data_IF_843169378105
#
_entry.id   IF_843169378105
#
_cell.length_a   1.000
_cell.length_b   1.000
_cell.length_c   1.000
_cell.angle_alpha   90.00
_cell.angle_beta   90.00
_cell.angle_gamma   90.00
#
_symmetry.space_group_name_H-M   'P 1'
#
loop_
_entity.id
_entity.type
_entity.pdbx_description
1 polymer ?
#
# COMPACT_ATOMS: atom_id res chain seq x y z
N UNK A 1 -8.42 -36.94 10.70
CA UNK A 1 -8.27 -36.12 9.40
C UNK A 1 -9.06 -34.86 9.33
N UNK A 2 -7.80 -33.63 8.82
CA UNK A 2 -7.99 -32.50 8.93
C UNK A 2 -8.99 -32.01 7.28
N UNK A 3 -9.99 -31.52 8.32
CA UNK A 3 -10.68 -30.42 7.53
C UNK A 3 -10.09 -29.33 6.95
N UNK A 4 -9.89 -29.53 5.28
CA UNK A 4 -9.57 -28.33 4.45
C UNK A 4 -10.54 -27.16 4.51
N UNK A 5 -9.96 -26.43 4.75
CA UNK A 5 -10.86 -24.71 6.02
C UNK A 5 -11.01 -24.20 4.05
N UNK A 6 -12.35 -24.30 4.15
CA UNK A 6 -13.10 -23.79 2.80
C UNK A 6 -12.22 -22.07 2.22
N UNK A 7 -11.16 -22.11 1.69
CA UNK A 7 -10.94 -20.60 1.09
C UNK A 7 -12.18 -19.52 1.14
N UNK A 8 -12.43 -18.54 1.72
CA UNK A 8 -13.20 -17.75 1.40
C UNK A 8 -12.33 -16.71 0.33
N UNK A 9 -13.15 -16.79 -0.54
CA UNK A 9 -13.51 -15.54 -1.56
C UNK A 9 -13.74 -14.39 -1.13
N UNK A 10 -12.63 -13.03 -0.71
CA UNK A 10 -13.33 -12.16 -0.32
C UNK A 10 -13.70 -11.38 -1.49
N UNK A 11 -15.08 -11.11 -2.05
CA UNK A 11 -14.95 -10.31 -3.05
C UNK A 11 -14.45 -8.39 -2.96
N UNK A 12 -13.55 -8.18 -3.79
CA UNK A 12 -12.57 -6.93 -3.57
C UNK A 12 -13.47 -6.01 -3.76
N UNK A 13 -14.58 -5.22 -3.88
CA UNK A 13 -15.58 -4.07 -4.06
C UNK A 13 -15.56 -3.30 -3.03
N UNK A 14 -14.78 -2.41 -2.63
CA UNK A 14 -14.56 -1.49 -1.51
C UNK A 14 -16.11 -0.38 -1.98
N UNK A 15 -16.43 0.41 -1.09
CA UNK A 15 -17.19 1.36 -0.91
C UNK A 15 -16.08 2.55 -1.68
N UNK A 16 -17.10 3.73 -2.49
CA UNK A 16 -16.25 4.72 -3.13
C UNK A 16 -15.60 5.57 -1.75
N UNK A 17 -16.19 5.41 -0.38
CA UNK A 17 -15.08 6.70 -0.01
C UNK A 17 -14.20 5.78 1.06
N UNK A 18 -14.15 4.22 1.13
CA UNK A 18 -12.96 3.43 1.62
C UNK A 18 -12.18 3.16 0.43
N UNK A 19 -11.97 3.56 -1.31
CA UNK A 19 -10.87 3.54 -2.25
C UNK A 19 -10.05 4.91 -1.64
N UNK A 20 -10.39 6.53 -0.90
CA UNK A 20 -9.87 7.48 -0.75
C UNK A 20 -9.06 6.98 0.35
N UNK A 21 -9.42 6.02 1.60
CA UNK A 21 -9.21 6.14 2.68
C UNK A 21 -7.67 4.76 2.67
N UNK A 22 -7.83 4.09 1.58
CA UNK A 22 -7.08 3.13 1.69
C UNK A 22 -5.28 3.52 0.95
N UNK A 23 -5.60 4.73 0.12
CA UNK A 23 -4.23 5.21 0.26
C UNK A 23 -3.89 7.11 0.70
N UNK A 24 -3.17 6.58 1.43
CA UNK A 24 -2.78 7.57 2.52
C UNK A 24 -1.71 8.41 1.69
N UNK A 25 -0.54 8.05 1.44
CA UNK A 25 0.75 9.13 1.29
C UNK A 25 1.65 8.54 -0.37
N UNK A 26 2.12 8.72 -1.07
CA UNK A 26 3.24 8.28 -1.52
C UNK A 26 4.47 8.55 -0.26
N UNK A 27 5.40 7.35 -0.44
CA UNK A 27 7.06 6.95 0.28
C UNK A 27 8.01 7.16 -0.59
N UNK A 28 8.87 8.58 -0.35
CA UNK A 28 9.64 8.98 -0.86
C UNK A 28 10.33 8.86 -0.46
N UNK A 29 11.60 7.79 -0.49
CA UNK A 29 13.52 7.26 -0.31
C UNK A 29 14.09 7.19 -1.49
N UNK A 30 14.97 6.81 -1.55
CA UNK A 30 16.21 6.26 -1.90
C UNK A 30 15.80 5.03 -2.91
N UNK A 31 15.19 4.15 -2.11
CA UNK A 31 15.19 2.61 -2.48
C UNK A 31 13.82 2.99 -3.02
N UNK A 32 12.76 3.89 -2.97
CA UNK A 32 11.02 4.15 -3.81
C UNK A 32 11.63 4.32 -5.45
N UNK A 33 12.89 5.32 -5.00
CA UNK A 33 13.43 6.12 -6.67
C UNK A 33 13.51 4.80 -7.54
N UNK A 34 14.67 3.86 -6.72
CA UNK A 34 15.09 3.05 -7.47
C UNK A 34 13.96 1.66 -7.53
N UNK A 35 13.05 1.99 -7.03
CA UNK A 35 11.30 0.81 -7.64
C UNK A 35 11.09 1.69 -8.64
N UNK A 36 10.76 3.15 -9.04
CA UNK A 36 10.57 3.18 -9.79
C UNK A 36 11.10 3.42 -11.11
N UNK A 37 12.24 3.10 -11.06
CA UNK A 37 13.17 2.53 -12.22
C UNK A 37 12.49 1.23 -12.65
N UNK A 38 12.09 0.45 -12.20
CA UNK A 38 10.73 -0.83 -12.92
C UNK A 38 9.63 -0.62 -12.69
N UNK A 39 9.41 0.70 -13.04
CA UNK A 39 7.80 0.90 -12.98
C UNK A 39 6.78 0.55 -11.50
N UNK A 40 7.40 0.66 -10.60
CA UNK A 40 7.16 0.52 -9.35
C UNK A 40 6.84 1.22 -8.91
N UNK A 41 5.53 1.65 -8.08
CA UNK A 41 5.09 3.33 -6.89
C UNK A 41 5.06 2.55 -5.62
N UNK A 42 5.65 3.04 -4.92
CA UNK A 42 5.56 2.74 -3.13
C UNK A 42 4.26 4.08 -2.40
N UNK A 43 3.18 3.17 -1.91
CA UNK A 43 2.59 3.88 -1.39
C UNK A 43 2.04 3.60 0.39
N UNK A 44 1.74 4.40 1.11
CA UNK A 44 1.89 3.91 2.67
C UNK A 44 0.09 4.01 2.52
N UNK A 45 -0.11 2.54 3.15
CA UNK A 45 -1.92 1.74 3.31
C UNK A 45 -1.73 2.00 4.53
N UNK A 46 -3.37 1.90 5.42
CA UNK A 46 -3.77 1.13 6.00
C UNK A 46 -3.52 -0.23 6.46
N UNK A 47 -2.87 -0.59 7.65
CA UNK A 47 -2.91 -1.75 8.39
C UNK A 47 -3.74 -2.57 7.56
N UNK A 48 -5.18 -2.52 7.82
CA UNK A 48 -5.71 -3.50 7.81
C UNK A 48 -6.54 -3.76 6.07
N UNK A 49 -6.09 -2.70 4.80
CA UNK A 49 -5.92 -2.99 3.60
C UNK A 49 -5.39 -4.38 3.54
N UNK A 50 -6.21 -5.01 2.21
CA UNK A 50 -5.87 -6.13 1.58
C UNK A 50 -5.23 -6.14 0.18
N UNK A 51 -4.20 -7.15 -0.23
CA UNK A 51 -3.82 -6.38 -1.46
C UNK A 51 -4.62 -6.32 -2.66
N UNK A 52 -5.90 -7.14 -2.78
CA UNK A 52 -6.80 -6.93 -3.78
C UNK A 52 -7.98 -5.58 -3.30
N UNK A 53 -7.68 -5.37 -2.35
CA UNK A 53 -8.50 -3.89 -2.55
C UNK A 53 -7.70 -2.60 -2.78
N UNK A 54 -6.43 -2.82 -2.78
CA UNK A 54 -5.19 -1.50 -2.87
C UNK A 54 -5.40 -1.19 -4.45
N UNK A 55 -5.57 -2.84 -4.84
CA UNK A 55 -5.06 -2.59 -6.61
C UNK A 55 -6.60 -2.26 -7.31
N UNK A 56 -7.48 -2.28 -6.80
CA UNK A 56 -8.86 -1.42 -7.11
C UNK A 56 -8.43 -0.13 -7.01
N UNK A 57 -8.09 -0.28 -5.69
CA UNK A 57 -7.88 1.93 -5.12
C UNK A 57 -7.10 2.41 -6.42
N UNK A 58 -6.16 1.75 -6.43
CA UNK A 58 -5.06 2.18 -6.94
C UNK A 58 -5.52 2.13 -8.83
N UNK A 59 -6.29 1.10 -9.10
CA UNK A 59 -6.40 1.27 -10.74
C UNK A 59 -7.74 2.62 -10.88
N UNK A 60 -8.96 2.48 -10.06
CA UNK A 60 -9.92 3.19 -10.00
C UNK A 60 -9.47 4.71 -9.73
N UNK A 61 -8.51 5.35 -8.57
CA UNK A 61 -8.33 6.69 -8.41
C UNK A 61 -7.47 6.76 -9.77
N UNK A 62 -6.35 6.36 -10.04
CA UNK A 62 -5.38 6.50 -10.91
C UNK A 62 -5.65 6.05 -12.47
N UNK A 63 -6.38 5.73 -12.44
CA UNK A 63 -6.85 5.16 -14.07
C UNK A 63 -5.28 4.83 -14.84
N UNK A 64 -5.05 3.79 -13.93
CA UNK A 64 -4.11 2.90 -14.45
C UNK A 64 -4.40 1.75 -14.38
N UNK A 65 -3.34 0.72 -14.67
CA UNK A 65 -3.13 -0.71 -15.03
C UNK A 65 -2.28 -1.62 -13.84
N UNK A 66 -2.72 -1.89 -12.89
CA UNK A 66 -1.63 -2.77 -12.07
C UNK A 66 -1.57 -4.39 -12.31
N UNK A 67 -0.08 -4.32 -12.76
CA UNK A 67 0.29 -5.83 -12.69
C UNK A 67 0.65 -6.64 -11.09
N UNK A 68 1.06 -6.13 -9.93
CA UNK A 68 1.49 -7.00 -9.30
C UNK A 68 1.33 -5.55 -7.78
N UNK A 69 0.78 -6.70 -6.75
CA UNK A 69 0.82 -5.61 -5.56
C UNK A 69 1.31 -6.43 -4.68
N UNK A 70 2.68 -5.55 -3.42
CA UNK A 70 3.57 -6.35 -2.57
C UNK A 70 3.29 -5.23 -1.22
N UNK A 71 2.64 -6.21 -0.09
CA UNK A 71 2.48 -5.34 1.14
C UNK A 71 3.56 -5.95 1.96
N UNK A 72 4.19 -4.89 2.93
CA UNK A 72 5.32 -5.38 3.75
C UNK A 72 4.04 -4.14 4.92
N UNK A 73 4.79 -4.86 6.19
CA UNK A 73 4.16 -4.01 7.53
C UNK A 73 5.66 -3.78 8.07
N UNK A 74 5.74 -2.68 8.60
CA UNK A 74 6.61 -2.16 9.77
C UNK A 74 6.52 -1.72 10.53
N UNK A 75 7.22 -2.20 11.43
CA UNK A 75 7.06 -1.91 12.84
C UNK A 75 7.37 -0.63 13.47
N UNK A 76 6.63 0.43 14.12
CA UNK A 76 6.83 1.65 14.60
C UNK A 76 8.17 1.51 15.69
N UNK A 77 9.25 2.30 15.71
CA UNK A 77 10.23 2.32 16.58
C UNK A 77 9.79 2.72 17.79
N UNK A 78 10.35 2.19 18.97
CA UNK A 78 10.51 2.09 20.28
C UNK A 78 11.35 3.91 20.42
N UNK A 79 10.75 5.49 20.94
CA UNK A 79 11.57 6.30 21.01
C UNK A 79 11.19 6.35 22.36
N UNK A 80 11.77 7.45 22.77
CA UNK A 80 11.69 7.88 24.90
C UNK A 80 12.11 9.31 24.44
N UNK A 81 10.84 10.23 25.27
CA UNK A 81 10.75 11.63 25.36
C UNK A 81 10.70 12.38 26.44
N UNK A 82 11.66 13.02 27.45
CA UNK A 82 11.46 13.62 28.39
C UNK A 82 11.28 11.97 29.29
N UNK A 83 12.29 11.12 29.51
CA UNK A 83 12.05 10.09 30.06
C UNK A 83 10.91 8.82 30.04
N UNK A 84 9.90 9.28 29.14
CA UNK A 84 8.44 8.20 29.00
C UNK A 84 9.15 7.53 27.57
N UNK A 85 8.80 6.32 27.83
CA UNK A 85 8.77 5.39 26.70
C UNK A 85 7.93 5.57 25.94
N UNK A 86 8.03 5.38 24.32
CA UNK A 86 6.59 5.79 23.15
C UNK A 86 6.77 5.03 22.05
N UNK A 87 5.70 4.63 21.49
CA UNK A 87 6.14 3.79 20.39
C UNK A 87 5.50 5.06 18.99
N UNK A 88 5.68 4.72 18.10
CA UNK A 88 5.39 5.20 16.54
C UNK A 88 4.76 4.31 16.39
N UNK A 89 3.34 4.65 15.42
CA UNK A 89 2.53 4.37 14.95
C UNK A 89 2.80 3.03 13.98
N UNK A 90 2.35 1.34 13.65
CA UNK A 90 3.06 0.82 12.75
C UNK A 90 2.60 1.25 11.60
N UNK A 91 3.20 0.93 10.23
CA UNK A 91 2.81 1.18 9.27
C UNK A 91 2.81 0.12 7.77
N UNK A 92 2.03 0.19 6.81
CA UNK A 92 2.19 -1.13 5.99
C UNK A 92 2.13 0.06 4.84
N UNK A 93 3.74 -0.86 3.92
CA UNK A 93 3.80 -0.03 2.88
C UNK A 93 3.71 -0.75 1.38
N UNK A 94 3.08 -0.33 0.45
CA UNK A 94 1.90 -1.57 -0.83
C UNK A 94 3.21 -0.84 -1.96
N UNK A 95 4.00 -1.90 -2.94
CA UNK A 95 4.95 -1.87 -3.51
C UNK A 95 3.84 -2.44 -4.91
N UNK A 96 3.79 -0.85 -5.49
CA UNK A 96 2.51 -1.39 -6.52
C UNK A 96 3.29 -1.57 -8.02
N UNK A 97 3.44 -2.79 -8.46
CA UNK A 97 3.68 -2.79 -9.77
C UNK A 97 2.97 -2.46 -10.79
N UNK A 98 3.03 -1.23 -11.92
CA UNK A 98 1.90 -0.87 -12.50
C UNK A 98 2.24 -1.68 -13.87
N UNK A 99 1.49 -1.75 -14.77
CA UNK A 99 1.42 -2.43 -16.45
C UNK A 99 2.39 -1.31 -17.45
N UNK A 100 3.12 -1.90 -18.45
CA UNK A 100 4.06 -1.30 -19.33
C UNK A 100 3.39 -0.13 -19.94
N UNK A 101 3.84 0.99 -20.08
CA UNK A 101 2.91 2.02 -20.32
C UNK A 101 2.43 3.11 -19.70
N UNK A 102 2.02 2.47 -17.83
CA UNK A 102 1.76 3.41 -17.45
C UNK A 102 2.44 3.75 -16.11
N UNK A 103 2.46 4.75 -15.72
CA UNK A 103 3.03 6.06 -15.11
C UNK A 103 2.48 6.88 -14.07
N UNK A 104 2.63 7.14 -12.18
CA UNK A 104 1.87 7.95 -11.80
C UNK A 104 3.76 8.77 -11.77
N UNK A 105 3.07 10.36 -11.63
CA UNK A 105 3.81 11.24 -11.05
C UNK A 105 3.75 11.15 -9.39
N UNK A 106 4.65 11.21 -8.72
CA UNK A 106 4.29 10.85 -7.40
C UNK A 106 5.29 11.66 -6.91
N UNK A 107 5.92 13.36 -7.63
CA UNK A 107 6.39 14.24 -7.39
C UNK A 107 5.62 15.66 -7.22
N UNK A 108 4.16 14.89 -8.22
CA UNK A 108 3.22 16.73 -8.44
C UNK A 108 2.55 16.57 -6.77
N UNK A 109 3.03 17.41 -6.38
CA UNK A 109 2.20 17.53 -4.77
C UNK A 109 0.52 16.99 -4.88
N UNK A 110 0.23 16.04 -3.82
CA UNK A 110 -1.17 15.74 -3.47
C UNK A 110 -1.39 17.22 -3.02
#
# INVERSE_FOLDING_TARGET
>A
MSRARAYRKIDPTPSSERLYEVIRRPVVTEKSTLASQHNQVVFEVPLDATKPEIKVAVETLFKVKVKAVNTTRIKGKIKRFRGVRGRRVDVKKAYITLAEGHSIDVTTGI
#
